data_IF_690228062448
#
_entry.id   IF_690228062448
#
_cell.length_a   1.000
_cell.length_b   1.000
_cell.length_c   1.000
_cell.angle_alpha   90.00
_cell.angle_beta   90.00
_cell.angle_gamma   90.00
#
_symmetry.space_group_name_H-M   'P 1'
#
loop_
_entity.id
_entity.type
_entity.pdbx_description
1 polymer ?
#
# COMPACT_ATOMS: atom_id res chain seq x y z
N UNK A 1 -48.65 -46.29 7.59
CA UNK A 1 -47.20 -45.89 7.81
C UNK A 1 -47.01 -45.01 6.77
N UNK A 2 -46.85 -43.57 7.07
CA UNK A 2 -46.62 -42.72 5.42
C UNK A 2 -44.91 -42.53 5.43
N UNK A 3 -44.34 -43.03 4.28
CA UNK A 3 -43.14 -42.89 3.97
C UNK A 3 -43.14 -41.64 3.51
N UNK A 4 -41.79 -40.98 4.57
CA UNK A 4 -41.72 -39.17 4.13
C UNK A 4 -40.41 -39.08 3.94
N UNK A 5 -40.92 -38.32 1.72
CA UNK A 5 -39.57 -38.19 1.51
C UNK A 5 -38.74 -36.79 1.64
N UNK A 6 -37.12 -36.96 2.00
CA UNK A 6 -36.80 -35.64 2.20
C UNK A 6 -36.55 -35.61 0.83
N UNK A 7 -36.54 -34.09 0.12
CA UNK A 7 -35.55 -34.01 -1.24
C UNK A 7 -34.43 -32.98 -0.61
N UNK A 8 -33.24 -34.04 -1.06
CA UNK A 8 -31.81 -33.23 -0.65
C UNK A 8 -31.45 -31.83 -1.63
N UNK A 9 -31.56 -30.37 -0.94
CA UNK A 9 -30.91 -29.32 -1.42
C UNK A 9 -30.06 -29.06 -1.58
N UNK A 10 -29.90 -29.61 -3.03
CA UNK A 10 -27.94 -29.23 -3.44
C UNK A 10 -27.94 -27.53 -3.15
N UNK A 11 -27.60 -27.52 -2.17
CA UNK A 11 -26.53 -25.86 -1.91
C UNK A 11 -25.40 -25.62 -2.97
N UNK A 12 -25.58 -24.57 -4.08
CA UNK A 12 -24.52 -24.68 -4.50
C UNK A 12 -23.86 -23.25 -4.19
N UNK A 13 -22.95 -23.16 -2.82
CA UNK A 13 -22.54 -22.02 -2.57
C UNK A 13 -21.26 -21.51 -3.55
N UNK A 14 -21.81 -20.80 -4.26
CA UNK A 14 -21.19 -20.21 -5.54
C UNK A 14 -19.80 -19.26 -5.23
N UNK A 15 -18.73 -19.91 -5.15
CA UNK A 15 -17.29 -19.62 -4.34
C UNK A 15 -17.68 -18.05 -5.70
N UNK A 16 -17.91 -16.90 -5.16
CA UNK A 16 -17.41 -15.27 -5.75
C UNK A 16 -16.20 -15.40 -4.82
N UNK A 17 -15.10 -15.70 -5.85
CA UNK A 17 -13.42 -15.17 -5.41
C UNK A 17 -13.85 -13.54 -5.14
N UNK A 18 -13.96 -13.07 -3.92
CA UNK A 18 -13.26 -11.95 -3.97
C UNK A 18 -12.11 -11.44 -4.31
N UNK A 19 -12.25 -10.40 -4.96
CA UNK A 19 -10.70 -9.79 -5.66
C UNK A 19 -10.75 -8.79 -4.56
N UNK A 20 -9.17 -9.35 -4.74
CA UNK A 20 -8.58 -8.87 -3.26
C UNK A 20 -7.74 -7.69 -4.04
N UNK A 21 -8.77 -6.51 -3.40
CA UNK A 21 -7.72 -5.56 -4.28
C UNK A 21 -6.50 -5.14 -2.81
N UNK A 22 -5.77 -4.46 -3.81
CA UNK A 22 -4.24 -3.41 -3.17
C UNK A 22 -5.26 -2.54 -2.02
N UNK A 23 -4.31 -2.62 -0.94
CA UNK A 23 -4.62 -1.08 0.20
C UNK A 23 -4.67 0.23 -0.78
N UNK A 24 -5.68 0.97 -0.10
CA UNK A 24 -5.62 1.94 -0.61
C UNK A 24 -4.59 2.87 -0.82
N UNK A 25 -4.23 4.30 -1.60
CA UNK A 25 -2.91 4.91 -1.50
C UNK A 25 -2.67 5.38 -0.23
N UNK A 26 -3.78 6.22 0.73
CA UNK A 26 -3.83 6.52 1.67
C UNK A 26 -3.68 5.62 3.04
N UNK A 27 -3.81 4.42 3.33
CA UNK A 27 -3.97 3.54 4.04
C UNK A 27 -3.10 3.26 4.93
N UNK A 28 -2.53 3.11 6.13
CA UNK A 28 -1.74 3.46 7.03
C UNK A 28 -0.24 2.59 6.52
N UNK A 29 -0.85 1.56 6.27
CA UNK A 29 0.47 0.34 5.83
C UNK A 29 1.19 0.84 4.54
N UNK A 30 0.14 1.31 3.60
CA UNK A 30 0.77 2.00 2.69
C UNK A 30 1.72 3.01 2.85
N UNK A 31 1.19 3.81 3.74
CA UNK A 31 1.98 5.37 3.88
C UNK A 31 3.13 4.71 4.81
N UNK A 32 3.21 4.04 5.74
CA UNK A 32 3.94 3.15 6.21
C UNK A 32 5.66 2.59 5.01
N UNK A 33 4.91 2.00 4.64
CA UNK A 33 5.62 1.32 3.51
C UNK A 33 6.55 2.72 3.11
N UNK A 34 5.77 3.60 2.61
CA UNK A 34 6.38 4.21 1.38
C UNK A 34 7.47 5.15 2.36
N UNK A 35 7.03 5.52 3.58
CA UNK A 35 8.28 6.11 4.91
C UNK A 35 9.36 5.27 5.00
N UNK A 36 9.47 4.17 4.90
CA UNK A 36 10.11 3.45 4.87
C UNK A 36 11.33 2.77 4.02
N UNK A 37 10.63 3.19 2.87
CA UNK A 37 11.69 3.27 1.37
C UNK A 37 12.32 4.56 1.76
N UNK A 38 11.68 5.86 2.18
CA UNK A 38 12.50 7.07 2.19
C UNK A 38 13.22 6.64 2.95
N UNK A 39 13.43 6.73 4.04
CA UNK A 39 14.10 5.94 5.05
C UNK A 39 15.74 5.04 4.71
N UNK A 40 15.31 3.86 3.86
CA UNK A 40 16.36 3.19 3.43
C UNK A 40 17.12 3.89 2.02
N UNK A 41 16.34 4.58 1.19
CA UNK A 41 16.93 5.54 0.22
C UNK A 41 17.83 6.68 0.57
N UNK A 42 17.31 7.52 1.74
CA UNK A 42 18.50 8.40 2.35
C UNK A 42 19.01 7.59 3.08
N UNK A 43 19.24 6.63 3.97
CA UNK A 43 20.21 5.84 4.55
C UNK A 43 21.30 5.64 3.26
N UNK A 44 20.67 4.92 2.26
CA UNK A 44 21.74 4.35 0.95
C UNK A 44 21.97 5.77 0.72
N UNK A 45 22.01 6.88 0.12
CA UNK A 45 22.68 7.67 -0.31
C UNK A 45 23.05 9.00 0.80
N UNK A 46 23.19 8.82 1.98
CA UNK A 46 23.78 9.48 2.95
C UNK A 46 24.85 8.75 3.66
N UNK A 47 25.31 6.94 3.73
CA UNK A 47 25.46 5.85 4.38
C UNK A 47 25.06 5.71 5.41
N UNK A 48 25.75 4.55 6.07
CA UNK A 48 25.42 3.92 7.56
C UNK A 48 25.94 4.69 9.02
N UNK A 49 25.17 5.50 9.48
CA UNK A 49 24.88 6.42 10.54
C UNK A 49 23.74 7.59 10.19
N UNK A 50 23.38 7.94 9.27
CA UNK A 50 22.04 8.68 8.93
C UNK A 50 20.40 7.96 9.36
N UNK A 51 20.44 6.73 10.00
CA UNK A 51 19.48 6.35 10.24
C UNK A 51 18.75 6.76 11.45
N UNK A 52 17.47 7.63 11.68
CA UNK A 52 17.05 8.22 12.13
C UNK A 52 16.94 10.15 12.49
N UNK A 53 18.41 10.02 11.44
CA UNK A 53 18.41 11.68 11.45
C UNK A 53 17.46 12.40 10.79
N UNK A 54 16.61 11.55 10.02
CA UNK A 54 14.97 11.74 9.25
C UNK A 54 13.72 11.83 9.33
N UNK A 55 12.40 11.90 9.67
CA UNK A 55 11.47 12.19 9.89
C UNK A 55 10.38 11.76 8.83
N UNK A 56 9.64 11.47 8.20
CA UNK A 56 8.87 11.28 7.07
C UNK A 56 7.19 11.07 7.36
N UNK A 57 6.79 11.96 6.56
CA UNK A 57 5.49 11.97 6.39
C UNK A 57 5.03 12.18 4.78
N UNK A 58 3.87 11.73 4.85
CA UNK A 58 3.28 11.38 3.20
C UNK A 58 1.93 11.88 2.97
N UNK A 59 1.75 13.09 2.55
CA UNK A 59 0.68 14.11 2.61
C UNK A 59 -0.07 14.97 1.05
N UNK A 60 -1.02 15.18 1.19
CA UNK A 60 -1.57 15.63 -0.09
C UNK A 60 -1.80 14.27 -1.60
N UNK A 61 -2.06 12.86 -0.85
CA UNK A 61 -2.13 11.84 -1.36
C UNK A 61 -3.33 11.58 -2.13
N UNK A 62 -3.14 11.47 -3.80
CA UNK A 62 -4.07 11.12 -4.70
C UNK A 62 -3.73 9.96 -5.61
N UNK A 63 -4.91 9.33 -5.43
CA UNK A 63 -5.05 7.85 -6.53
C UNK A 63 -4.97 8.52 -8.12
N UNK A 64 -4.26 8.64 -8.88
CA UNK A 64 -3.65 9.07 -9.75
C UNK A 64 -4.53 7.45 -11.07
N UNK A 65 -4.68 6.25 -10.72
CA UNK A 65 -5.40 4.90 -11.63
C UNK A 65 -5.50 4.13 -10.46
N UNK A 66 -6.24 3.01 -11.07
CA UNK A 66 -6.50 1.62 -10.41
C UNK A 66 -6.74 1.04 -11.70
N UNK A 67 -5.78 -0.65 -11.61
CA UNK A 67 -5.92 -1.63 -12.53
C UNK A 67 -7.19 -2.13 -12.39
N UNK A 68 -8.26 -2.02 -12.88
CA UNK A 68 -9.96 -3.11 -12.67
C UNK A 68 -9.21 -4.58 -12.89
N UNK A 69 -8.19 -5.09 -13.34
CA UNK A 69 -8.21 -6.39 -13.79
C UNK A 69 -7.23 -6.93 -12.25
N UNK A 70 -6.27 -6.37 -11.71
CA UNK A 70 -5.07 -6.91 -10.64
C UNK A 70 -5.47 -6.01 -9.58
N UNK A 71 -7.01 -4.95 -9.26
CA UNK A 71 -6.95 -3.94 -8.22
C UNK A 71 -5.85 -2.92 -7.72
N UNK A 72 -4.54 -3.32 -8.76
CA UNK A 72 -3.33 -2.24 -7.81
C UNK A 72 -3.61 -0.51 -8.65
N UNK A 73 -3.04 0.11 -7.75
CA UNK A 73 -3.09 1.67 -7.45
C UNK A 73 -1.99 2.52 -8.01
N UNK A 74 -2.22 3.51 -9.15
CA UNK A 74 -1.06 4.84 -9.45
C UNK A 74 -1.21 5.47 -8.31
N UNK A 75 -0.38 6.23 -7.61
CA UNK A 75 -0.75 7.05 -6.27
C UNK A 75 0.52 8.37 -6.46
N UNK A 76 -0.37 9.55 -6.60
CA UNK A 76 0.93 10.68 -5.98
C UNK A 76 0.56 11.32 -4.68
N UNK A 77 1.78 11.54 -4.25
CA UNK A 77 2.23 12.43 -2.86
C UNK A 77 3.12 13.75 -2.59
N UNK A 78 3.18 14.23 -1.55
CA UNK A 78 4.30 15.28 -0.94
C UNK A 78 4.68 14.46 -0.29
N UNK A 79 5.91 14.03 -0.33
CA UNK A 79 6.82 13.16 0.80
C UNK A 79 7.77 14.55 1.46
N UNK A 80 7.32 14.36 2.70
CA UNK A 80 7.89 15.80 3.49
C UNK A 80 8.78 14.85 4.45
N UNK A 81 10.29 15.39 4.28
CA UNK A 81 11.53 15.11 4.78
C UNK A 81 11.55 15.90 5.89
N UNK A 82 11.77 15.69 7.45
CA UNK A 82 12.29 16.57 8.35
C UNK A 82 13.21 16.18 9.46
N UNK A 83 14.39 16.87 9.24
CA UNK A 83 15.35 16.64 9.72
C UNK A 83 15.46 17.31 11.16
N UNK A 84 15.58 15.85 11.94
CA UNK A 84 15.28 15.86 13.42
C UNK A 84 16.37 16.67 14.50
N UNK A 85 17.39 16.78 13.82
CA UNK A 85 18.41 18.04 13.89
C UNK A 85 17.57 19.61 14.40
N UNK A 86 17.40 19.83 13.92
CA UNK A 86 16.69 21.14 13.33
C UNK A 86 15.21 21.58 13.27
N UNK A 87 14.89 20.13 13.17
CA UNK A 87 13.29 21.01 12.40
C UNK A 87 12.52 21.12 11.38
N UNK A 88 13.73 21.23 10.58
CA UNK A 88 13.93 21.83 9.02
C UNK A 88 13.16 20.80 8.59
N UNK A 89 11.84 20.69 7.17
CA UNK A 89 11.22 20.22 6.50
C UNK A 89 11.28 20.72 4.89
N UNK A 90 11.68 19.70 4.18
CA UNK A 90 11.20 19.61 2.85
C UNK A 90 10.28 19.15 2.01
N UNK A 91 9.56 19.48 1.11
CA UNK A 91 8.86 18.36 0.41
C UNK A 91 8.91 18.05 -0.82
N UNK A 92 8.85 17.25 -1.52
CA UNK A 92 9.33 16.47 -2.64
C UNK A 92 7.91 16.03 -3.45
N UNK A 93 7.73 15.94 -4.35
CA UNK A 93 6.51 14.67 -5.27
C UNK A 93 7.21 13.87 -5.31
N UNK A 94 6.45 12.85 -4.95
CA UNK A 94 6.38 11.12 -5.51
C UNK A 94 5.38 11.06 -5.83
N UNK A 95 5.33 9.70 -7.08
CA UNK A 95 4.60 9.01 -7.48
C UNK A 95 4.98 7.06 -6.45
N UNK A 96 4.02 6.60 -6.45
CA UNK A 96 4.18 5.02 -5.88
C UNK A 96 3.11 4.38 -6.59
N UNK A 97 3.21 2.83 -6.65
CA UNK A 97 2.67 2.15 -6.56
C UNK A 97 2.16 1.29 -5.96
N UNK A 98 0.90 0.52 -5.38
CA UNK A 98 -0.15 -0.64 -4.79
C UNK A 98 -0.53 -1.41 -5.36
N UNK A 99 0.59 -3.01 -4.97
CA UNK A 99 -0.21 -3.88 -6.16
C UNK A 99 -0.21 -4.96 -4.74
N UNK A 100 -1.76 -5.78 -5.28
CA UNK A 100 -1.44 -7.29 -4.44
C UNK A 100 -0.27 -8.35 -4.82
N UNK A 101 -0.24 -8.53 -3.68
CA UNK A 101 0.90 -10.43 -3.93
C UNK A 101 0.43 -11.27 -3.04
N UNK A 102 1.18 -12.43 -3.61
CA UNK A 102 0.60 -13.86 -3.03
C UNK A 102 -0.70 -13.77 -2.19
N UNK A 103 -1.44 -14.09 -3.61
CA UNK A 103 -3.01 -14.02 -3.98
C UNK A 103 -4.03 -13.41 -3.40
N UNK A 104 -3.57 -11.96 -2.19
CA UNK A 104 -4.28 -10.81 -1.58
C UNK A 104 -3.57 -11.10 -0.11
N UNK A 105 -3.00 -11.83 0.15
CA UNK A 105 -2.42 -11.72 1.50
C UNK A 105 -1.13 -10.93 1.71
N UNK A 106 -0.25 -10.57 0.49
CA UNK A 106 0.73 -9.48 1.05
C UNK A 106 0.27 -8.29 -0.10
N UNK A 107 1.23 -7.32 -0.42
CA UNK A 107 1.28 -6.01 -1.16
C UNK A 107 2.65 -5.65 -1.09
N UNK A 108 3.02 -4.63 -2.20
CA UNK A 108 4.11 -4.13 -2.67
C UNK A 108 3.40 -2.42 -2.83
N UNK A 109 4.69 -2.00 -2.36
CA UNK A 109 4.99 -0.78 -2.87
C UNK A 109 6.17 -0.42 -3.52
N UNK A 110 5.83 0.66 -4.70
CA UNK A 110 7.23 0.79 -5.35
C UNK A 110 7.07 2.38 -5.45
N UNK A 111 8.32 3.15 -5.37
CA UNK A 111 8.25 4.15 -5.28
C UNK A 111 9.28 5.06 -5.96
N UNK A 112 8.68 6.23 -6.53
CA UNK A 112 9.39 7.00 -7.27
C UNK A 112 9.81 8.59 -7.43
N UNK A 113 10.80 8.62 -7.72
CA UNK A 113 10.96 10.53 -7.75
C UNK A 113 11.95 10.76 -5.79
N UNK A 114 12.72 9.49 -5.42
CA UNK A 114 13.56 9.80 -4.51
C UNK A 114 14.65 9.42 -4.64
#
# INVERSE_FOLDING_TARGET
>A
MKHLTVPLAIVSVALTGCIQYAPECGDEETTNLVKQIADREMTNQLGHGSQGLFTYTVNAIRTQSTNKETGAHTCAAQLGITATTNGVTNELPITYTVEVADNGEKFYVNVFGL
#
